data_IF_958671183410
#
_entry.id   IF_958671183410
#
_cell.length_a   1.000
_cell.length_b   1.000
_cell.length_c   1.000
_cell.angle_alpha   90.00
_cell.angle_beta   90.00
_cell.angle_gamma   90.00
#
_symmetry.space_group_name_H-M   'P 1'
#
loop_
_entity.id
_entity.type
_entity.pdbx_description
1 polymer ?
#
# COMPACT_ATOMS: atom_id res chain seq x y z
N UNK A 1 19.49 -43.47 -7.36
CA UNK A 1 20.92 -43.88 -8.29
C UNK A 1 22.10 -43.29 -7.53
N UNK A 2 23.04 -44.49 -7.52
CA UNK A 2 24.58 -43.86 -6.89
C UNK A 2 25.19 -42.75 -7.96
N UNK A 3 25.48 -41.88 -7.46
CA UNK A 3 26.58 -40.67 -8.40
C UNK A 3 27.62 -41.22 -8.32
N UNK A 4 28.84 -41.29 -9.01
CA UNK A 4 29.92 -41.62 -9.13
C UNK A 4 30.99 -41.27 -8.79
N UNK A 5 32.35 -41.60 -7.87
CA UNK A 5 33.28 -40.92 -7.12
C UNK A 5 34.12 -39.84 -8.02
N UNK A 6 33.63 -38.72 -8.20
CA UNK A 6 34.09 -37.31 -8.93
C UNK A 6 33.98 -36.36 -9.09
N UNK A 7 32.94 -36.11 -9.13
CA UNK A 7 31.64 -34.97 -8.65
C UNK A 7 31.99 -34.18 -7.12
N UNK A 8 33.12 -33.48 -7.09
CA UNK A 8 33.62 -32.54 -5.83
C UNK A 8 32.06 -31.44 -5.85
N UNK A 9 31.30 -31.96 -5.09
CA UNK A 9 29.78 -31.44 -4.70
C UNK A 9 30.65 -29.99 -4.61
N UNK A 10 29.18 -29.11 -4.98
CA UNK A 10 29.20 -27.41 -5.10
C UNK A 10 29.85 -26.75 -4.04
N UNK A 11 29.44 -27.01 -3.06
CA UNK A 11 30.14 -26.60 -1.53
C UNK A 11 31.56 -26.56 -1.41
N UNK A 12 32.53 -27.72 -1.98
CA UNK A 12 33.86 -27.53 -2.05
C UNK A 12 34.31 -26.44 -2.80
N UNK A 13 33.98 -25.83 -3.93
CA UNK A 13 34.14 -24.36 -4.58
C UNK A 13 33.87 -23.39 -4.39
N UNK A 14 33.40 -23.13 -3.35
CA UNK A 14 33.59 -21.69 -2.41
C UNK A 14 34.86 -21.49 -1.02
N UNK A 15 35.02 -22.49 -1.02
CA UNK A 15 36.33 -22.54 0.42
C UNK A 15 37.50 -21.99 -0.47
N UNK A 16 37.84 -23.01 -1.73
CA UNK A 16 39.11 -22.54 -2.45
C UNK A 16 38.75 -20.58 -2.71
N UNK A 17 37.74 -20.16 -2.29
CA UNK A 17 37.67 -18.47 -2.84
C UNK A 17 37.63 -17.58 -1.61
N UNK A 18 38.02 -18.41 0.02
CA UNK A 18 38.12 -17.61 1.05
C UNK A 18 39.60 -17.10 1.21
N UNK A 19 39.69 -16.26 1.88
CA UNK A 19 41.25 -15.79 2.74
C UNK A 19 41.07 -16.48 3.92
N UNK A 20 42.38 -16.30 4.67
CA UNK A 20 42.73 -16.89 5.52
C UNK A 20 42.10 -17.00 6.67
N UNK A 21 41.97 -15.86 6.77
CA UNK A 21 40.51 -15.41 7.71
C UNK A 21 39.04 -15.43 6.94
N UNK A 22 38.85 -16.07 6.41
CA UNK A 22 37.72 -15.99 5.76
C UNK A 22 36.66 -17.41 6.70
N UNK A 23 35.22 -16.64 6.58
CA UNK A 23 34.35 -17.42 7.47
C UNK A 23 33.49 -18.33 6.11
N UNK A 24 33.54 -19.44 6.42
CA UNK A 24 32.46 -20.71 5.31
C UNK A 24 31.21 -20.79 5.85
N UNK A 25 29.82 -20.30 5.16
CA UNK A 25 28.47 -20.06 5.79
C UNK A 25 27.95 -21.28 4.95
N UNK A 26 27.38 -22.35 5.59
CA UNK A 26 26.68 -22.99 5.33
C UNK A 26 25.02 -23.32 5.46
N UNK A 27 24.32 -22.80 4.38
CA UNK A 27 22.74 -23.31 4.62
C UNK A 27 22.27 -24.66 4.53
N UNK A 28 22.13 -24.99 5.88
CA UNK A 28 22.08 -26.31 6.21
C UNK A 28 20.50 -26.76 5.88
N UNK A 29 19.88 -27.44 4.91
CA UNK A 29 18.48 -27.90 4.77
C UNK A 29 18.71 -29.14 5.19
N UNK A 30 18.89 -30.31 4.98
CA UNK A 30 18.34 -31.62 5.68
C UNK A 30 19.89 -32.55 5.46
N UNK A 31 20.50 -32.21 5.32
CA UNK A 31 21.89 -33.19 5.18
C UNK A 31 22.66 -33.24 6.30
N UNK A 32 23.70 -33.82 6.92
CA UNK A 32 24.82 -33.61 7.65
C UNK A 32 25.67 -32.60 6.79
N UNK A 33 25.90 -31.58 7.77
CA UNK A 33 26.91 -31.22 7.03
C UNK A 33 28.65 -31.35 6.78
N UNK A 34 28.70 -31.23 5.57
CA UNK A 34 30.24 -31.82 5.62
C UNK A 34 31.12 -30.11 5.43
N UNK A 35 31.96 -30.55 6.66
CA UNK A 35 32.83 -29.42 6.98
C UNK A 35 34.18 -29.51 6.13
N UNK A 36 33.92 -28.58 5.30
CA UNK A 36 35.43 -28.57 4.52
C UNK A 36 36.96 -28.01 5.05
N UNK A 37 37.98 -29.08 4.30
CA UNK A 37 38.98 -29.17 5.36
C UNK A 37 39.68 -27.80 4.81
N UNK A 38 40.23 -26.65 5.73
CA UNK A 38 40.94 -25.82 4.84
C UNK A 38 40.41 -24.11 5.61
N UNK A 39 38.82 -24.22 5.91
CA UNK A 39 38.08 -23.14 6.32
C UNK A 39 38.72 -22.97 7.82
N UNK A 40 38.80 -21.42 8.05
CA UNK A 40 39.31 -20.96 9.34
C UNK A 40 38.40 -21.01 10.50
N UNK A 41 37.20 -20.94 9.51
CA UNK A 41 35.52 -20.97 10.44
C UNK A 41 34.45 -21.91 9.84
N UNK A 42 33.83 -22.49 10.16
CA UNK A 42 32.49 -22.87 9.57
C UNK A 42 31.41 -22.19 10.22
N UNK A 43 30.61 -21.84 10.02
CA UNK A 43 29.09 -21.67 10.14
C UNK A 43 27.74 -22.25 9.51
N UNK A 44 27.30 -22.90 10.66
CA UNK A 44 26.43 -23.80 10.05
C UNK A 44 25.49 -22.94 10.15
N UNK A 45 24.16 -22.84 9.47
CA UNK A 45 23.08 -21.81 9.64
C UNK A 45 21.58 -22.29 9.08
N UNK A 46 21.10 -22.80 9.68
CA UNK A 46 19.76 -23.17 9.03
C UNK A 46 18.95 -22.01 8.88
N UNK A 47 18.50 -21.63 7.67
CA UNK A 47 17.88 -20.34 7.06
C UNK A 47 16.54 -20.25 7.76
N UNK A 48 15.85 -21.61 7.56
CA UNK A 48 14.90 -21.94 8.18
C UNK A 48 14.09 -22.09 9.38
N UNK A 49 15.28 -22.61 10.34
CA UNK A 49 15.43 -22.50 11.76
C UNK A 49 15.17 -20.33 11.92
N UNK A 50 15.92 -20.22 11.54
CA UNK A 50 16.73 -18.72 12.19
C UNK A 50 15.29 -17.78 11.89
N UNK A 51 14.43 -17.94 10.64
CA UNK A 51 13.80 -17.17 10.01
C UNK A 51 12.28 -17.65 11.38
N UNK A 52 12.09 -18.65 11.69
CA UNK A 52 10.80 -19.09 12.62
C UNK A 52 11.48 -18.56 14.17
N UNK A 53 12.98 -18.28 14.23
CA UNK A 53 12.92 -18.29 15.56
C UNK A 53 13.24 -16.76 15.68
N UNK A 54 13.98 -15.36 14.79
CA UNK A 54 14.55 -14.39 14.66
C UNK A 54 13.45 -13.82 13.47
N UNK A 55 12.75 -13.73 12.90
CA UNK A 55 12.05 -12.82 12.06
C UNK A 55 12.75 -11.77 12.10
N UNK A 56 12.95 -10.98 13.21
CA UNK A 56 13.74 -9.39 13.09
C UNK A 56 14.72 -9.50 12.36
N UNK A 57 15.87 -10.41 12.30
CA UNK A 57 16.90 -10.49 12.29
C UNK A 57 17.45 -11.04 10.81
N UNK A 58 16.43 -11.48 10.11
CA UNK A 58 16.00 -11.68 8.43
C UNK A 58 15.81 -10.51 8.01
N UNK A 59 14.78 -9.71 8.20
CA UNK A 59 14.15 -8.40 7.61
C UNK A 59 15.62 -7.69 7.04
N UNK A 60 16.60 -6.93 7.71
CA UNK A 60 17.64 -6.09 7.21
C UNK A 60 18.13 -6.94 5.39
N UNK A 61 18.24 -8.25 6.65
CA UNK A 61 19.32 -9.36 5.21
C UNK A 61 18.31 -9.14 3.46
N UNK A 62 17.15 -9.82 4.21
CA UNK A 62 15.79 -9.51 2.71
C UNK A 62 16.25 -8.70 2.10
N UNK A 63 16.35 -7.35 2.96
CA UNK A 63 15.77 -5.88 2.31
C UNK A 63 17.37 -5.49 1.54
N UNK A 64 18.37 -6.36 1.95
CA UNK A 64 19.60 -5.53 0.97
C UNK A 64 19.15 -6.68 -0.18
N UNK A 65 19.07 -7.96 -0.46
CA UNK A 65 19.01 -8.71 -1.30
C UNK A 65 18.01 -8.14 -2.17
N UNK A 66 16.75 -7.63 -1.85
CA UNK A 66 16.18 -6.75 -2.81
C UNK A 66 16.81 -5.69 -3.20
N UNK A 67 17.05 -5.13 -2.32
CA UNK A 67 17.97 -3.80 -2.84
C UNK A 67 18.63 -4.04 -4.01
N UNK A 68 19.63 -4.94 -4.13
CA UNK A 68 20.79 -5.36 -4.98
C UNK A 68 20.36 -6.06 -6.29
N UNK A 69 18.91 -6.45 -6.27
CA UNK A 69 18.04 -7.23 -7.25
C UNK A 69 17.66 -5.96 -7.87
N UNK A 70 17.39 -4.75 -7.82
CA UNK A 70 16.69 -3.37 -7.84
C UNK A 70 17.98 -3.02 -8.97
N UNK A 71 18.76 -2.73 -8.12
CA UNK A 71 20.14 -2.35 -8.79
C UNK A 71 21.16 -2.95 -9.72
N UNK A 72 21.03 -4.48 -9.55
CA UNK A 72 21.78 -5.19 -10.93
C UNK A 72 20.31 -6.38 -10.60
N UNK A 73 19.46 -6.73 -11.67
CA UNK A 73 18.73 -7.68 -11.60
C UNK A 73 19.79 -9.20 -11.75
N UNK A 74 19.58 -10.35 -10.88
CA UNK A 74 20.33 -10.99 -10.85
C UNK A 74 19.51 -12.14 -11.52
N UNK A 75 20.03 -13.09 -12.24
CA UNK A 75 18.72 -14.33 -12.94
C UNK A 75 19.07 -15.18 -12.19
N UNK A 76 18.00 -15.90 -11.40
CA UNK A 76 17.47 -17.07 -11.58
C UNK A 76 16.79 -17.88 -12.25
N UNK A 77 17.06 -18.91 -12.18
CA UNK A 77 16.19 -20.13 -12.89
C UNK A 77 14.53 -20.55 -12.60
N UNK A 78 13.95 -19.21 -12.93
CA UNK A 78 12.44 -19.47 -12.10
C UNK A 78 11.21 -20.34 -12.48
N UNK A 79 11.06 -21.03 -12.12
CA UNK A 79 9.28 -21.28 -12.73
C UNK A 79 8.37 -20.51 -12.46
N UNK A 80 7.15 -20.01 -13.30
CA UNK A 80 6.45 -19.50 -13.22
C UNK A 80 5.09 -20.13 -13.03
N UNK A 81 4.34 -20.09 -11.72
CA UNK A 81 3.44 -21.15 -11.36
C UNK A 81 1.99 -20.42 -11.33
N UNK A 82 1.09 -20.38 -11.85
CA UNK A 82 -0.46 -20.13 -11.60
C UNK A 82 -0.41 -20.64 -9.97
N UNK A 83 -1.50 -19.14 -9.18
CA UNK A 83 -1.95 -19.71 -7.71
C UNK A 83 -2.81 -20.54 -7.51
N UNK A 84 -3.68 -21.33 -8.44
CA UNK A 84 -4.69 -22.01 -8.97
C UNK A 84 -4.11 -22.82 -8.73
N UNK A 85 -3.03 -23.97 -8.97
CA UNK A 85 -2.18 -24.73 -9.42
C UNK A 85 -0.80 -24.88 -8.66
N UNK A 86 -0.50 -24.14 -7.54
CA UNK A 86 0.64 -23.95 -6.45
C UNK A 86 -0.08 -25.06 -5.22
N UNK A 87 0.78 -26.07 -5.41
CA UNK A 87 0.15 -26.85 -4.20
C UNK A 87 1.44 -27.36 -2.53
N UNK A 88 2.23 -26.20 -2.63
CA UNK A 88 2.98 -26.28 -1.52
C UNK A 88 4.04 -27.32 -1.87
N UNK A 89 4.40 -28.15 -3.19
CA UNK A 89 5.45 -28.70 -3.46
C UNK A 89 6.82 -27.95 -2.97
N UNK A 90 7.80 -28.61 -2.29
CA UNK A 90 9.52 -27.58 -2.33
C UNK A 90 9.74 -27.93 -4.13
N UNK A 91 10.33 -26.97 -4.48
CA UNK A 91 11.30 -26.69 -5.14
C UNK A 91 12.32 -27.78 -5.67
N UNK A 92 11.97 -28.67 -7.24
CA UNK A 92 12.83 -29.11 -7.78
C UNK A 92 14.45 -28.43 -7.75
N UNK A 93 15.38 -29.62 -7.90
CA UNK A 93 16.64 -29.14 -7.96
C UNK A 93 17.14 -28.18 -8.71
N UNK A 94 16.84 -28.20 -9.77
CA UNK A 94 16.58 -27.95 -11.48
C UNK A 94 16.14 -26.13 -11.84
N UNK A 95 15.22 -25.50 -10.14
CA UNK A 95 15.09 -24.73 -10.19
C UNK A 95 15.23 -24.14 -8.68
N UNK A 96 15.62 -22.63 -9.53
CA UNK A 96 16.82 -21.70 -7.95
C UNK A 96 15.55 -21.06 -7.32
N UNK A 97 14.05 -20.75 -8.23
CA UNK A 97 12.90 -20.10 -7.53
C UNK A 97 11.49 -20.48 -8.23
N UNK A 98 10.52 -20.34 -7.59
CA UNK A 98 9.08 -20.57 -8.06
C UNK A 98 8.53 -19.07 -7.63
N UNK A 99 7.64 -18.65 -8.68
CA UNK A 99 6.93 -17.16 -9.19
C UNK A 99 5.39 -17.74 -9.28
N UNK A 100 5.27 -17.16 -8.11
CA UNK A 100 3.41 -17.60 -7.98
C UNK A 100 2.80 -16.33 -8.43
N UNK A 101 2.06 -16.63 -9.97
CA UNK A 101 1.14 -15.58 -9.91
C UNK A 101 -0.21 -15.74 -9.62
N UNK A 102 -0.71 -14.85 -9.32
CA UNK A 102 -2.63 -14.87 -8.90
C UNK A 102 -3.01 -14.85 -10.40
N UNK A 103 -4.31 -15.80 -10.76
CA UNK A 103 -5.11 -15.78 -11.56
C UNK A 103 -5.39 -14.15 -11.63
N UNK A 104 -6.40 -14.06 -12.82
CA UNK A 104 -5.88 -12.43 -13.05
C UNK A 104 -7.52 -11.48 -12.57
N UNK A 105 -7.33 -10.91 -11.75
CA UNK A 105 -8.27 -9.43 -11.87
C UNK A 105 -7.31 -8.13 -11.68
N UNK A 106 -7.41 -7.29 -12.91
CA UNK A 106 -6.35 -5.87 -12.70
C UNK A 106 -5.66 -5.70 -13.05
N UNK A 107 -4.87 -5.02 -13.34
CA UNK A 107 -3.46 -4.30 -13.12
C UNK A 107 -3.59 -3.04 -12.36
N UNK A 108 -3.21 -4.09 -11.04
CA UNK A 108 -3.11 -2.68 -9.86
C UNK A 108 -2.31 -1.90 -10.16
N UNK A 109 -2.03 -0.47 -10.53
CA UNK A 109 -0.71 0.11 -10.52
C UNK A 109 -0.29 0.40 -9.41
N UNK A 110 0.35 -0.54 -8.98
CA UNK A 110 1.46 -0.40 -7.40
C UNK A 110 2.22 0.84 -7.50
N UNK A 111 1.78 2.21 -7.24
CA UNK A 111 2.95 3.36 -7.45
C UNK A 111 4.01 2.65 -6.32
N UNK A 112 5.51 2.45 -6.71
CA UNK A 112 6.28 1.73 -5.84
C UNK A 112 7.02 2.93 -4.98
N UNK A 113 6.35 4.26 -4.70
CA UNK A 113 6.45 5.08 -3.64
C UNK A 113 5.63 5.22 -2.42
N UNK A 114 4.39 3.86 -3.14
CA UNK A 114 3.80 4.21 -2.06
C UNK A 114 2.23 5.44 -1.81
N UNK A 115 2.43 6.23 -2.81
CA UNK A 115 2.03 7.65 -3.01
C UNK A 115 0.23 7.10 -3.30
N UNK A 116 -1.02 7.13 -2.69
CA UNK A 116 -2.49 6.99 -3.38
C UNK A 116 -2.49 8.56 -4.23
N UNK A 117 -2.88 9.60 -3.80
CA UNK A 117 -2.87 10.48 -4.98
C UNK A 117 -1.92 11.45 -5.23
N UNK A 118 -2.06 11.42 -6.58
CA UNK A 118 -1.02 12.72 -7.16
C UNK A 118 -1.14 14.36 -7.13
N UNK A 119 0.02 14.71 -5.81
CA UNK A 119 0.52 16.38 -5.80
C UNK A 119 -0.24 16.77 -6.81
N UNK A 120 -0.10 16.72 -7.87
CA UNK A 120 -0.36 17.54 -8.63
C UNK A 120 -1.85 17.98 -9.40
N UNK A 121 -2.70 17.12 -8.67
CA UNK A 121 -4.14 16.88 -8.53
C UNK A 121 -4.75 17.73 -7.40
N UNK A 122 -6.34 17.72 -8.47
CA UNK A 122 -6.94 18.37 -7.06
C UNK A 122 -8.30 17.33 -6.33
N UNK A 123 -9.20 17.68 -5.27
CA UNK A 123 -9.43 16.51 -4.75
C UNK A 123 -10.87 16.57 -3.92
N UNK A 124 -11.67 17.07 -4.40
CA UNK A 124 -13.29 17.19 -3.72
C UNK A 124 -14.04 16.24 -2.75
N UNK A 125 -13.98 17.02 -1.53
CA UNK A 125 -15.08 16.14 -0.55
C UNK A 125 -15.64 16.51 -0.33
N UNK A 126 -16.98 16.53 -1.06
CA UNK A 126 -18.49 17.00 -0.49
C UNK A 126 -19.31 16.34 0.51
N UNK A 127 -19.72 17.57 1.65
CA UNK A 127 -20.07 17.20 2.88
C UNK A 127 -18.75 17.20 3.38
N UNK A 128 -17.11 17.03 3.06
CA UNK A 128 -16.05 17.25 3.89
C UNK A 128 -16.16 18.24 5.29
N UNK A 129 -17.14 18.64 5.59
CA UNK A 129 -16.90 19.88 6.54
C UNK A 129 -17.37 19.19 7.92
N UNK A 130 -16.82 18.10 8.36
CA UNK A 130 -17.18 17.05 9.47
C UNK A 130 -15.45 16.76 10.02
N UNK A 131 -15.87 16.00 11.42
CA UNK A 131 -14.64 15.75 11.97
C UNK A 131 -14.10 14.19 10.86
N UNK A 132 -14.64 13.74 10.90
CA UNK A 132 -14.44 12.48 9.78
C UNK A 132 -13.77 13.26 8.73
N UNK A 133 -14.36 14.23 7.79
CA UNK A 133 -14.28 14.80 6.41
C UNK A 133 -12.35 15.53 7.16
N UNK A 134 -12.20 16.24 7.93
CA UNK A 134 -10.87 16.46 8.27
C UNK A 134 -10.27 15.30 8.75
N UNK A 135 -10.34 14.61 9.17
CA UNK A 135 -9.30 13.53 9.24
C UNK A 135 -8.80 12.63 8.33
N UNK A 136 -9.66 12.28 6.97
CA UNK A 136 -9.25 11.98 5.75
C UNK A 136 -8.81 12.92 5.27
N UNK A 137 -9.27 13.90 4.90
CA UNK A 137 -7.63 15.16 4.53
C UNK A 137 -6.84 15.19 4.78
N UNK A 138 -6.11 14.81 6.32
CA UNK A 138 -5.23 14.44 6.69
C UNK A 138 -4.22 12.88 6.04
N UNK A 139 -5.22 12.09 6.12
CA UNK A 139 -4.92 10.88 5.68
C UNK A 139 -4.55 11.23 4.22
N UNK A 140 -5.25 11.60 3.40
CA UNK A 140 -5.22 11.83 2.30
C UNK A 140 -3.89 12.72 1.94
N UNK A 141 -3.13 13.78 2.85
CA UNK A 141 -2.15 14.82 2.68
C UNK A 141 -1.64 13.68 3.12
N UNK A 142 -0.99 12.68 4.12
CA UNK A 142 -0.11 11.91 4.29
C UNK A 142 0.55 10.73 3.04
N UNK A 143 -1.00 10.39 2.52
CA UNK A 143 -0.85 9.44 0.93
C UNK A 143 -0.93 10.48 -0.33
N UNK A 144 -0.27 11.91 -0.36
CA UNK A 144 0.24 12.51 -1.30
C UNK A 144 -0.14 13.47 -1.86
N UNK A 145 -1.82 13.58 -1.76
CA UNK A 145 -2.74 14.75 -1.82
C UNK A 145 -2.33 16.28 -1.28
N UNK A 146 -2.46 17.62 -2.17
CA UNK A 146 -1.63 18.68 -1.99
C UNK A 146 -3.24 19.58 -2.11
N UNK A 147 -4.13 19.25 -2.76
CA UNK A 147 -4.86 20.21 -3.10
C UNK A 147 -6.28 19.73 -2.50
N UNK A 148 -6.95 20.00 -2.32
CA UNK A 148 -8.08 19.50 -1.32
C UNK A 148 -9.18 20.72 -0.92
N UNK A 149 -10.70 20.31 -1.52
CA UNK A 149 -11.33 21.65 -1.86
C UNK A 149 -13.02 20.37 -0.68
N UNK A 150 -12.96 21.12 0.68
CA UNK A 150 -14.13 20.52 1.46
C UNK A 150 -15.19 21.19 1.48
N UNK A 151 -16.40 20.74 0.85
CA UNK A 151 -17.86 21.53 0.91
C UNK A 151 -18.44 21.26 2.19
N UNK A 152 -19.20 22.04 2.35
CA UNK A 152 -20.74 21.72 3.57
C UNK A 152 -21.83 23.05 3.21
N UNK A 153 -23.49 22.88 3.07
CA UNK A 153 -24.50 23.69 3.28
C UNK A 153 -23.41 25.27 3.94
N UNK A 154 -23.25 24.93 5.01
CA UNK A 154 -22.60 26.11 6.30
C UNK A 154 -21.03 26.28 5.95
N UNK A 155 -20.43 25.73 5.06
CA UNK A 155 -18.79 26.04 4.56
C UNK A 155 -18.26 26.35 5.99
N UNK A 156 -17.59 27.08 5.92
CA UNK A 156 -16.04 26.97 6.98
C UNK A 156 -17.44 27.69 8.70
N UNK A 157 -18.34 27.55 8.53
CA UNK A 157 -19.25 27.77 9.64
C UNK A 157 -20.09 26.42 10.05
N UNK A 158 -19.60 25.38 9.38
CA UNK A 158 -19.86 23.89 9.80
C UNK A 158 -18.74 23.31 11.06
N UNK A 159 -17.61 23.93 10.36
CA UNK A 159 -16.40 23.31 11.20
C UNK A 159 -16.35 23.99 12.62
N UNK A 160 -16.20 22.86 13.34
CA UNK A 160 -16.09 23.17 14.75
C UNK A 160 -14.59 24.19 15.32
N UNK A 161 -14.12 24.66 15.91
CA UNK A 161 -13.17 25.21 16.88
C UNK A 161 -11.80 24.52 16.67
N UNK A 162 -12.05 23.35 16.78
CA UNK A 162 -10.95 22.13 17.22
C UNK A 162 -10.62 22.12 15.15
N UNK A 163 -11.52 21.40 14.84
CA UNK A 163 -11.40 21.36 13.31
C UNK A 163 -10.70 22.44 12.17
N UNK A 164 -11.45 23.64 12.41
CA UNK A 164 -10.95 24.80 11.91
C UNK A 164 -8.92 24.89 12.41
N UNK A 165 -9.12 24.74 13.49
CA UNK A 165 -7.64 25.26 14.11
C UNK A 165 -6.78 23.95 13.29
N UNK A 166 -7.78 22.80 13.25
CA UNK A 166 -6.39 21.45 12.59
C UNK A 166 -6.45 21.89 11.32
N UNK A 167 -7.26 22.48 10.24
CA UNK A 167 -7.33 22.69 9.14
C UNK A 167 -6.25 23.80 8.86
N UNK A 168 -6.02 24.77 9.85
CA UNK A 168 -5.16 25.63 9.91
C UNK A 168 -3.43 25.03 9.92
N UNK A 169 -3.85 23.71 10.69
CA UNK A 169 -2.32 23.12 10.93
C UNK A 169 -2.07 22.25 10.08
N UNK A 170 -2.81 21.91 8.83
CA UNK A 170 -2.78 20.84 7.95
C UNK A 170 -2.13 22.19 6.96
N UNK A 171 -2.79 23.13 6.31
CA UNK A 171 -2.45 24.30 5.56
C UNK A 171 -0.93 24.71 6.15
N UNK A 172 -0.25 24.94 7.60
CA UNK A 172 0.96 24.90 7.72
C UNK A 172 1.97 23.79 7.23
N UNK A 173 1.49 22.77 7.20
CA UNK A 173 2.38 21.65 6.62
C UNK A 173 2.15 21.64 5.18
N UNK A 174 1.92 22.73 4.29
CA UNK A 174 1.76 22.69 3.17
C UNK A 174 0.65 21.97 2.35
N UNK A 175 -0.74 21.66 2.85
CA UNK A 175 -2.03 21.02 2.01
C UNK A 175 -2.34 22.66 1.81
N UNK A 176 -3.25 22.81 0.60
CA UNK A 176 -3.75 24.07 0.30
C UNK A 176 -5.22 22.90 0.56
N UNK A 177 -5.98 23.68 1.68
CA UNK A 177 -7.27 23.23 2.03
C UNK A 177 -8.53 24.49 1.70
N UNK A 178 -9.61 24.31 0.92
CA UNK A 178 -10.13 25.52 0.68
C UNK A 178 -11.48 24.73 1.28
N UNK A 179 -12.30 25.83 2.26
CA UNK A 179 -13.49 25.13 2.84
C UNK A 179 -14.93 26.52 2.22
N UNK A 180 -15.64 25.19 0.89
CA UNK A 180 -16.50 25.91 0.64
C UNK A 180 -18.07 25.92 1.02
N UNK A 181 -18.65 27.23 1.26
CA UNK A 181 -19.80 26.59 1.42
C UNK A 181 -20.89 26.51 -0.04
N UNK A 182 -20.84 25.11 -0.12
CA UNK A 182 -21.79 24.62 -1.24
C UNK A 182 -22.78 23.85 -1.04
N UNK A 183 -24.40 23.59 -1.79
CA UNK A 183 -24.78 22.16 -1.78
C UNK A 183 -24.96 21.72 -2.58
N UNK A 184 -24.50 20.10 -2.36
CA UNK A 184 -24.07 18.92 -3.00
C UNK A 184 -25.35 18.28 -3.88
N UNK A 185 -26.58 18.98 -3.62
CA UNK A 185 -27.18 18.69 -4.64
C UNK A 185 -27.93 19.53 -5.78
N UNK A 186 -27.43 21.21 -5.18
CA UNK A 186 -27.02 22.24 -6.42
C UNK A 186 -25.94 22.24 -7.42
N UNK A 187 -26.53 22.29 -8.52
CA UNK A 187 -25.37 22.02 -9.99
C UNK A 187 -25.06 23.26 -10.01
N UNK A 188 -25.18 24.42 -9.46
CA UNK A 188 -24.75 25.74 -9.80
C UNK A 188 -23.78 26.08 -8.68
N UNK A 189 -24.02 25.35 -7.71
CA UNK A 189 -22.87 25.25 -6.33
C UNK A 189 -22.10 24.13 -6.65
N UNK A 190 -22.19 22.93 -7.40
CA UNK A 190 -21.12 22.24 -7.62
C UNK A 190 -20.08 22.40 -8.69
N UNK A 191 -21.04 23.19 -10.16
CA UNK A 191 -19.85 23.48 -10.99
C UNK A 191 -19.13 24.53 -10.35
N UNK A 192 -19.45 25.62 -9.30
CA UNK A 192 -18.34 26.17 -9.24
C UNK A 192 -17.22 25.54 -8.28
N UNK A 193 -17.09 25.02 -7.47
CA UNK A 193 -16.52 23.97 -6.46
C UNK A 193 -15.67 23.40 -7.64
N UNK A 194 -16.15 22.52 -8.64
CA UNK A 194 -15.78 21.45 -9.24
C UNK A 194 -14.54 22.84 -10.41
N UNK A 195 -15.16 23.95 -10.72
CA UNK A 195 -13.80 24.99 -11.44
C UNK A 195 -13.19 25.52 -10.62
N UNK A 196 -13.40 25.82 -9.73
CA UNK A 196 -12.17 26.18 -8.24
C UNK A 196 -11.07 24.99 -8.19
N UNK A 197 -11.65 23.89 -8.15
CA UNK A 197 -10.68 22.85 -8.03
C UNK A 197 -9.79 22.91 -8.99
N UNK A 198 -10.21 22.47 -10.80
CA UNK A 198 -9.86 23.18 -11.76
C UNK A 198 -8.68 23.90 -12.03
N UNK A 199 -9.11 24.81 -11.36
CA UNK A 199 -7.83 26.42 -11.51
C UNK A 199 -6.47 25.60 -10.46
N UNK A 200 -6.95 24.80 -9.41
CA UNK A 200 -5.59 24.00 -8.75
C UNK A 200 -5.11 23.37 -9.30
N UNK A 201 -5.70 22.00 -10.28
CA UNK A 201 -5.07 21.73 -10.81
C UNK A 201 -5.76 20.18 -11.29
N UNK A 202 -5.77 19.62 -12.47
CA UNK A 202 -7.24 18.09 -12.90
C UNK A 202 -7.60 17.46 -11.22
N UNK A 203 -8.62 17.75 -11.83
CA UNK A 203 -9.96 16.60 -10.71
C UNK A 203 -9.38 14.91 -10.78
N UNK A 204 -8.36 14.59 -9.65
CA UNK A 204 -8.24 13.32 -9.58
C UNK A 204 -8.82 12.77 -8.55
N UNK A 205 -10.15 13.04 -8.21
CA UNK A 205 -11.16 12.58 -7.23
C UNK A 205 -12.15 12.99 -6.63
N UNK A 206 -13.69 12.51 -6.59
CA UNK A 206 -15.07 13.15 -5.40
C UNK A 206 -14.99 12.47 -4.56
N UNK A 207 -14.89 12.65 -3.42
CA UNK A 207 -15.15 11.93 -2.48
C UNK A 207 -16.99 12.45 -1.95
N UNK A 208 -18.00 11.65 -2.25
CA UNK A 208 -19.53 12.13 -1.48
C UNK A 208 -19.41 11.14 -0.25
N UNK A 209 -19.30 12.61 0.82
CA UNK A 209 -19.19 12.45 2.24
C UNK A 209 -20.08 13.03 3.13
N UNK A 210 -21.91 13.60 1.90
CA UNK A 210 -22.63 13.96 2.77
C UNK A 210 -23.57 13.31 3.57
N UNK A 211 -24.07 13.36 4.06
CA UNK A 211 -25.13 12.34 5.42
C UNK A 211 -25.87 13.51 6.42
N UNK A 212 -27.13 12.75 6.08
CA UNK A 212 -28.33 13.68 6.62
C UNK A 212 -28.74 12.27 7.42
N UNK A 213 -28.99 12.20 9.02
CA UNK A 213 -29.62 11.22 9.83
C UNK A 213 -30.78 11.16 10.29
N UNK A 214 -32.01 10.33 10.32
CA UNK A 214 -32.94 10.76 10.44
C UNK A 214 -33.64 9.16 11.40
N UNK A 215 -32.63 9.11 12.36
CA UNK A 215 -32.90 7.61 12.81
C UNK A 215 -34.19 7.12 13.53
N UNK A 216 -35.30 6.21 13.10
CA UNK A 216 -36.46 5.91 13.54
C UNK A 216 -36.38 4.40 13.21
N UNK A 217 -37.35 4.19 14.28
CA UNK A 217 -38.22 2.68 13.97
C UNK A 217 -38.57 2.65 12.77
N UNK A 218 -38.84 1.68 11.83
CA UNK A 218 -39.21 1.31 10.53
C UNK A 218 -40.99 1.93 11.17
N UNK A 219 -41.64 1.60 11.85
CA UNK A 219 -42.75 1.99 12.35
C UNK A 219 -43.33 3.37 11.98
N UNK A 220 -42.01 4.51 12.55
CA UNK A 220 -41.79 5.86 12.99
C UNK A 220 -41.40 6.67 11.80
N UNK A 221 -40.99 6.04 10.94
CA UNK A 221 -40.36 6.36 9.76
C UNK A 221 -41.11 7.07 8.61
N UNK A 222 -41.09 8.49 8.72
CA UNK A 222 -41.99 9.12 8.11
C UNK A 222 -41.34 9.43 6.42
N UNK A 223 -42.15 9.70 5.91
CA UNK A 223 -41.89 9.62 4.19
C UNK A 223 -40.71 11.02 4.00
N UNK A 224 -40.93 12.49 4.83
CA UNK A 224 -40.28 12.78 5.06
C UNK A 224 -38.37 13.12 5.34
N UNK A 225 -38.78 12.28 6.00
CA UNK A 225 -37.25 11.40 6.77
C UNK A 225 -36.55 10.82 5.81
N UNK A 226 -37.31 9.51 5.37
CA UNK A 226 -36.94 9.19 4.26
C UNK A 226 -36.20 9.39 3.17
N UNK A 227 -37.00 10.90 2.50
CA UNK A 227 -36.03 11.86 1.38
C UNK A 227 -35.26 12.63 1.75
N UNK A 228 -35.21 12.93 3.32
CA UNK A 228 -34.16 14.24 3.21
C UNK A 228 -32.81 13.36 3.55
N UNK A 229 -33.05 11.65 4.06
CA UNK A 229 -31.55 10.68 3.90
C UNK A 229 -31.31 10.47 2.41
N UNK A 230 -32.49 10.29 1.72
CA UNK A 230 -31.96 9.57 0.61
C UNK A 230 -31.42 10.38 -0.47
N UNK A 231 -32.30 12.33 -0.20
CA UNK A 231 -31.18 13.15 -1.04
C UNK A 231 -30.27 13.62 -0.60
N UNK A 232 -30.06 13.67 0.07
CA UNK A 232 -28.57 13.56 0.52
C UNK A 232 -27.26 12.93 0.25
N UNK A 233 -27.73 11.48 -0.43
CA UNK A 233 -26.45 10.48 -0.55
C UNK A 233 -27.30 10.09 -2.24
N UNK A 234 -28.39 10.10 -2.42
CA UNK A 234 -28.61 9.41 -3.70
C UNK A 234 -28.61 10.74 -4.93
N UNK A 235 -29.42 11.35 -4.17
CA UNK A 235 -29.61 12.70 -5.36
C UNK A 235 -28.20 13.16 -5.60
N UNK A 236 -27.64 13.63 -4.96
CA UNK A 236 -25.53 13.94 -5.37
C UNK A 236 -24.90 13.46 -6.46
N UNK A 237 -25.80 12.42 -6.60
CA UNK A 237 -24.92 11.06 -7.91
C UNK A 237 -25.87 11.13 -9.12
N UNK A 238 -27.04 12.20 -8.70
CA UNK A 238 -27.94 11.76 -10.02
C UNK A 238 -28.60 13.14 -10.22
N UNK A 239 -27.94 13.80 -9.80
CA UNK A 239 -28.78 15.93 -10.05
C UNK A 239 -27.37 16.63 -10.22
N UNK A 240 -26.01 15.90 -10.08
CA UNK A 240 -25.16 17.21 -10.51
C UNK A 240 -24.36 17.29 -11.81
#
# INVERSE_FOLDING_TARGET
MARGPGERKAFALGVDQLSILGSHIHNQRNESPAVPSGASSTHIVNINRLAAASPAKLAPILSSILQAHALTPFELRSRVVSMSVYSGSPLSDDVDSSVIIPEPSYSVRVDPSGQLFDPRKSYILMGGCSELGVRITEWMAIHGARHVFMTSHRGPRGLTKVDNLYVHYLRSQGLQVEVIAADAIDRDHTTVVIEQAREAGPVGGIFVMTIVLRDARFTNLTQQAFDEVYRSKVAVLTRC
#
